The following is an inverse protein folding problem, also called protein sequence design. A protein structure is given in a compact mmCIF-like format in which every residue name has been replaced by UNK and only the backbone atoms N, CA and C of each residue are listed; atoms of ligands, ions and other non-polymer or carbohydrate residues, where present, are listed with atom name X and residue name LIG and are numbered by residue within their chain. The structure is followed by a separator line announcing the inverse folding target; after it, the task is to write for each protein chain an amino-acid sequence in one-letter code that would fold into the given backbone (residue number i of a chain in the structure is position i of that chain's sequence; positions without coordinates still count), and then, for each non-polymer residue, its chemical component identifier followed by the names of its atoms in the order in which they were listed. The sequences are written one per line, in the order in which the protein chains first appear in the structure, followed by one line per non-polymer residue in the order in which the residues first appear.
data_IF_966871831996
#
_entry.id   IF_966871831996
#
_cell.length_a   1.000
_cell.length_b   1.000
_cell.length_c   1.000
_cell.angle_alpha   90.00
_cell.angle_beta   90.00
_cell.angle_gamma   90.00
#
_symmetry.space_group_name_H-M   'P 1'
#
loop_
_entity.id
_entity.type
_entity.pdbx_description
1 polymer ?
#
# COMPACT_ATOMS: atom_id res chain seq x y z
N UNK A 1 -31.80 3.01 -41.18
CA UNK A 1 -30.61 4.12 -40.42
C UNK A 1 -30.50 3.95 -38.96
N UNK A 2 -29.52 3.17 -38.46
CA UNK A 2 -28.28 2.96 -38.78
C UNK A 2 -27.45 4.41 -38.05
N UNK A 3 -27.92 4.16 -36.12
CA UNK A 3 -26.69 5.10 -35.62
C UNK A 3 -26.12 3.82 -34.86
N UNK A 4 -25.15 4.21 -35.38
CA UNK A 4 -23.26 3.87 -35.18
C UNK A 4 -23.57 3.60 -33.73
N UNK A 5 -22.30 2.66 -32.89
CA UNK A 5 -22.36 3.02 -31.51
C UNK A 5 -21.36 3.52 -31.54
N UNK A 6 -20.84 4.49 -30.08
CA UNK A 6 -19.78 5.25 -29.51
C UNK A 6 -19.93 4.55 -27.90
N UNK A 7 -20.08 3.73 -27.29
CA UNK A 7 -19.49 3.13 -26.35
C UNK A 7 -18.31 3.55 -26.15
N UNK A 8 -17.78 4.25 -25.50
CA UNK A 8 -16.73 4.59 -24.30
C UNK A 8 -17.02 3.89 -23.08
N UNK A 9 -17.59 2.72 -23.18
CA UNK A 9 -17.09 1.82 -22.00
C UNK A 9 -15.54 1.92 -21.55
N UNK A 10 -15.19 3.14 -21.38
CA UNK A 10 -14.16 3.13 -19.99
C UNK A 10 -14.54 2.25 -18.77
N UNK A 11 -15.07 1.14 -18.85
CA UNK A 11 -14.97 0.29 -17.74
C UNK A 11 -13.79 1.33 -16.48
N UNK A 12 -14.15 1.92 -15.28
CA UNK A 12 -13.35 1.72 -14.24
C UNK A 12 -13.21 0.07 -14.12
N UNK A 13 -11.77 -0.35 -14.67
CA UNK A 13 -11.24 -1.61 -13.99
C UNK A 13 -11.68 -1.45 -12.38
N UNK A 14 -12.27 -2.03 -11.52
CA UNK A 14 -13.14 -2.61 -10.41
C UNK A 14 -11.62 -1.91 -9.75
N UNK A 15 -11.88 -0.41 -9.11
CA UNK A 15 -10.85 0.20 -8.67
C UNK A 15 -10.95 -0.86 -6.79
N UNK A 16 -9.79 -1.60 -7.14
CA UNK A 16 -9.78 -2.92 -6.27
C UNK A 16 -9.65 -2.25 -5.00
N UNK A 17 -10.80 -2.24 -4.17
CA UNK A 17 -11.01 -1.82 -2.97
C UNK A 17 -9.48 -2.52 -1.94
N UNK A 18 -8.93 -1.69 -1.46
CA UNK A 18 -7.43 -2.24 -1.48
C UNK A 18 -7.99 -2.47 0.12
N UNK A 19 -7.56 -4.31 0.00
CA UNK A 19 -8.35 -5.23 1.06
C UNK A 19 -6.72 -4.88 2.36
N UNK A 20 -7.15 -5.46 3.41
CA UNK A 20 -6.36 -5.61 4.55
C UNK A 20 -5.60 -6.56 4.13
N UNK A 21 -3.75 -6.92 4.58
CA UNK A 21 -2.88 -8.09 4.05
C UNK A 21 -3.74 -9.27 4.88
N UNK A 22 -3.58 -10.39 4.33
CA UNK A 22 -3.87 -11.78 4.91
C UNK A 22 -3.34 -11.29 6.42
N UNK A 23 -4.38 -12.09 7.47
CA UNK A 23 -4.24 -12.07 8.95
C UNK A 23 -2.58 -13.04 8.79
N UNK A 24 -1.14 -12.53 9.28
CA UNK A 24 -0.10 -13.11 9.80
C UNK A 24 -0.09 -13.17 11.12
N UNK A 25 0.72 -14.31 11.36
CA UNK A 25 1.48 -14.17 12.51
C UNK A 25 3.33 -14.08 12.78
N UNK A 26 3.24 -13.82 13.80
CA UNK A 26 4.43 -13.61 14.20
C UNK A 26 5.25 -14.91 14.98
N UNK A 27 6.18 -15.85 14.50
CA UNK A 27 6.21 -17.06 15.46
C UNK A 27 6.87 -17.04 16.83
N UNK A 28 6.96 -15.35 17.21
CA UNK A 28 7.46 -15.42 18.33
C UNK A 28 6.35 -14.23 19.18
N UNK A 29 5.70 -14.47 20.76
CA UNK A 29 5.22 -13.42 21.56
C UNK A 29 5.62 -12.24 21.21
N UNK A 30 5.08 -11.54 20.29
CA UNK A 30 5.16 -9.98 20.40
C UNK A 30 4.50 -8.85 20.98
N UNK A 31 5.09 -8.12 21.80
CA UNK A 31 4.50 -6.88 22.64
C UNK A 31 4.10 -6.02 21.87
N UNK A 32 2.98 -5.35 21.65
CA UNK A 32 2.43 -4.04 21.08
C UNK A 32 3.58 -3.17 21.02
N UNK A 33 4.66 -3.04 21.91
CA UNK A 33 5.77 -1.93 21.93
C UNK A 33 6.81 -2.29 20.76
N UNK A 34 7.31 -3.62 20.94
CA UNK A 34 7.98 -4.22 20.00
C UNK A 34 7.47 -4.42 18.43
N UNK A 35 6.50 -4.60 18.18
CA UNK A 35 5.68 -3.74 16.99
C UNK A 35 5.59 -2.82 16.70
N UNK A 36 5.80 -1.70 17.33
CA UNK A 36 5.76 -0.14 17.09
C UNK A 36 7.29 -0.16 16.86
N UNK A 37 8.25 -0.12 17.42
CA UNK A 37 9.66 -0.48 17.65
C UNK A 37 10.19 -0.58 15.91
N UNK A 38 9.48 -2.06 15.37
CA UNK A 38 9.62 -2.41 14.24
C UNK A 38 8.88 -2.00 13.26
N UNK A 39 8.14 -1.00 13.58
CA UNK A 39 7.66 -0.11 11.91
C UNK A 39 8.54 1.12 12.18
N UNK A 40 8.71 1.84 12.93
CA UNK A 40 9.62 2.89 13.77
C UNK A 40 10.91 3.12 12.75
N UNK A 41 11.45 1.65 12.95
CA UNK A 41 12.42 1.45 12.39
C UNK A 41 13.02 1.01 10.84
N UNK A 42 11.68 0.81 10.71
CA UNK A 42 11.39 0.20 8.94
C UNK A 42 11.21 1.86 8.67
N UNK A 43 10.57 2.80 8.55
CA UNK A 43 9.85 4.06 8.03
C UNK A 43 11.35 4.91 8.39
N UNK A 44 11.80 4.43 9.48
CA UNK A 44 13.59 5.76 9.35
C UNK A 44 14.41 5.14 8.25
N UNK A 45 14.40 3.61 7.78
CA UNK A 45 15.25 2.99 7.17
C UNK A 45 14.53 2.68 5.52
N UNK A 46 13.23 3.70 5.14
CA UNK A 46 13.12 2.89 4.26
C UNK A 46 13.37 3.85 3.11
N UNK A 47 13.53 5.10 3.13
CA UNK A 47 13.93 6.19 2.36
C UNK A 47 15.70 5.64 1.59
N UNK A 48 16.51 5.08 2.74
CA UNK A 48 17.58 4.08 2.48
C UNK A 48 17.89 3.22 1.19
N UNK A 49 16.97 2.50 1.15
CA UNK A 49 16.07 1.51 0.26
C UNK A 49 16.23 1.46 -1.13
N UNK A 50 16.08 2.89 -1.53
CA UNK A 50 15.93 3.52 -2.73
C UNK A 50 14.63 4.38 -3.23
N UNK A 51 14.25 4.32 -4.08
CA UNK A 51 13.65 5.45 -4.43
C UNK A 51 13.30 6.99 -4.19
N UNK A 52 12.09 7.34 -4.04
CA UNK A 52 11.63 8.71 -3.81
C UNK A 52 11.13 9.16 -2.54
N UNK A 53 11.43 9.79 -1.74
CA UNK A 53 10.86 10.35 0.01
C UNK A 53 9.56 10.21 -0.15
N UNK A 54 9.06 11.21 -1.17
CA UNK A 54 7.94 11.88 -1.65
C UNK A 54 7.01 10.70 -1.56
N UNK A 55 7.72 9.46 -2.20
CA UNK A 55 6.41 8.12 -2.16
C UNK A 55 6.94 7.52 -1.00
N UNK A 56 7.64 7.08 -0.11
CA UNK A 56 8.01 6.52 0.85
C UNK A 56 6.95 7.38 1.77
N UNK A 57 7.12 8.94 1.91
CA UNK A 57 5.40 9.53 2.36
C UNK A 57 4.63 9.10 2.67
N UNK A 58 3.91 9.08 1.11
CA UNK A 58 2.58 8.82 0.80
C UNK A 58 2.41 7.14 1.00
N UNK A 59 3.17 6.16 1.42
CA UNK A 59 3.02 4.73 1.37
C UNK A 59 2.76 4.75 2.88
N UNK A 60 3.80 5.41 3.83
CA UNK A 60 3.12 5.67 4.85
C UNK A 60 1.96 6.27 4.91
N UNK A 61 1.72 7.18 4.49
CA UNK A 61 0.25 7.63 5.22
C UNK A 61 -0.78 6.93 4.66
N UNK A 62 -0.98 5.94 3.50
CA UNK A 62 -1.75 4.86 3.10
C UNK A 62 -2.18 4.06 4.10
N UNK A 63 -0.39 3.39 4.51
CA UNK A 63 -0.63 2.31 5.79
C UNK A 63 -0.86 2.72 6.57
N UNK A 64 -0.90 3.90 7.50
CA UNK A 64 -1.45 4.41 8.72
C UNK A 64 -2.96 4.65 8.63
N UNK A 65 -3.21 5.07 7.44
CA UNK A 65 -4.36 5.70 7.20
C UNK A 65 -5.87 4.40 6.92
N UNK A 66 -7.09 5.24 6.68
CA UNK A 66 -8.01 3.98 6.29
C UNK A 66 -8.01 3.58 4.56
N UNK A 67 -8.63 2.50 4.12
CA UNK A 67 -8.53 1.64 3.19
C UNK A 67 -8.78 3.03 1.64
N UNK A 68 -9.63 3.77 2.30
CA UNK A 68 -10.16 4.53 1.32
C UNK A 68 -9.60 6.48 0.65
N UNK A 69 -8.61 6.20 2.18
CA UNK A 69 -7.90 7.51 2.16
C UNK A 69 -6.33 7.02 1.49
N UNK A 70 -6.09 5.96 2.13
CA UNK A 70 -4.40 4.97 1.81
C UNK A 70 -5.12 5.21 -0.29
N UNK A 71 -6.16 4.94 -0.85
CA UNK A 71 -5.95 5.02 -2.15
C UNK A 71 -6.26 6.23 -2.69
N UNK A 72 -6.67 7.24 -2.12
CA UNK A 72 -6.58 8.76 -2.20
C UNK A 72 -4.89 8.63 -2.11
N UNK A 73 -4.70 8.73 -1.77
CA UNK A 73 -2.75 9.37 -0.96
C UNK A 73 -2.24 8.69 -2.17
N UNK A 74 -2.21 7.34 -2.82
CA UNK A 74 -1.90 6.63 -3.78
C UNK A 74 -2.17 6.89 -5.20
N UNK A 75 -3.34 7.46 -5.57
CA UNK A 75 -3.50 7.95 -7.08
C UNK A 75 -2.45 9.43 -6.88
N UNK A 76 -3.06 10.09 -5.97
CA UNK A 76 -2.15 11.53 -5.81
C UNK A 76 -1.09 11.51 -5.94
N UNK A 77 -0.42 10.59 -5.73
CA UNK A 77 1.22 10.16 -5.79
C UNK A 77 1.77 9.30 -7.08
N UNK A 78 0.54 8.95 -7.35
CA UNK A 78 0.84 8.30 -9.43
C UNK A 78 1.68 6.53 -8.76
N UNK A 79 1.26 6.22 -7.63
CA UNK A 79 1.45 5.10 -7.06
C UNK A 79 0.70 4.13 -8.19
N UNK A 80 0.84 3.07 -8.19
CA UNK A 80 0.68 1.91 -8.65
C UNK A 80 0.39 0.82 -7.67
N UNK A 81 -0.57 0.11 -7.63
CA UNK A 81 -0.37 -1.07 -5.90
C UNK A 81 -0.69 -2.37 -7.36
N UNK A 82 0.07 -2.90 -6.94
CA UNK A 82 0.45 -4.36 -7.65
C UNK A 82 -0.32 -5.62 -7.15
N UNK A 83 -0.41 -5.77 -6.24
CA UNK A 83 -1.29 -6.66 -4.68
C UNK A 83 -1.94 -5.32 -4.11
N UNK A 84 -3.30 -5.73 -3.95
CA UNK A 84 -4.47 -4.49 -3.19
C UNK A 84 -3.98 -4.93 -1.89
N UNK A 85 -2.88 -5.13 -1.17
CA UNK A 85 -3.06 -5.23 0.13
C UNK A 85 -1.43 -4.58 0.48
N UNK A 86 -1.14 -3.39 -0.61
CA UNK A 86 0.03 -2.41 -0.17
C UNK A 86 1.21 -3.49 -0.17
N UNK A 87 1.43 -4.86 -0.17
CA UNK A 87 2.45 -5.68 -0.17
C UNK A 87 3.40 -5.12 -0.69
N UNK A 88 3.44 -4.84 -2.26
CA UNK A 88 3.99 -3.88 -3.52
C UNK A 88 3.65 -3.00 -4.07
N UNK A 89 4.14 -2.21 -4.12
CA UNK A 89 3.62 -0.91 -4.59
C UNK A 89 4.42 -0.41 -5.35
N UNK A 90 4.82 0.34 -6.88
CA UNK A 90 5.90 0.63 -8.04
C UNK A 90 5.33 2.35 -8.11
N UNK A 91 6.27 3.38 -8.33
CA UNK A 91 5.99 4.29 -8.59
C UNK A 91 5.88 5.09 -10.45
N UNK A 92 5.25 6.14 -10.79
CA UNK A 92 5.60 6.18 -12.11
C UNK A 92 6.82 6.14 -12.88
N UNK A 93 7.83 5.47 -12.06
CA UNK A 93 9.05 5.37 -12.89
C UNK A 93 9.61 4.21 -13.02
N UNK A 94 8.57 3.52 -12.47
CA UNK A 94 9.20 1.76 -12.36
C UNK A 94 9.62 0.71 -11.47
N UNK A 95 10.28 1.79 -9.79
CA UNK A 95 10.91 1.79 -9.01
C UNK A 95 10.00 0.85 -7.91
N UNK A 96 10.14 -0.64 -7.68
CA UNK A 96 9.00 -1.09 -6.30
C UNK A 96 9.63 -0.86 -5.49
N UNK A 97 8.43 -0.73 -4.41
CA UNK A 97 8.59 -0.51 -3.29
C UNK A 97 8.20 -1.85 -2.75
N UNK A 98 8.24 -2.21 -1.42
CA UNK A 98 8.30 -3.52 -0.49
C UNK A 98 7.51 -3.34 0.84
N UNK A 99 5.78 -3.73 1.36
CA UNK A 99 6.02 -3.21 2.47
C UNK A 99 5.68 -4.26 3.36
N UNK A 100 6.48 -4.63 4.37
CA UNK A 100 6.37 -5.90 5.18
C UNK A 100 4.89 -5.85 5.66
N UNK A 101 4.04 -7.06 6.14
CA UNK A 101 2.88 -7.23 6.78
C UNK A 101 2.95 -6.30 8.12
N UNK A 102 3.73 -6.39 8.98
CA UNK A 102 4.23 -5.80 9.86
C UNK A 102 3.85 -4.43 10.19
N UNK A 103 4.33 -3.51 9.09
CA UNK A 103 3.99 -2.12 8.61
C UNK A 103 2.40 -2.09 8.33
N UNK A 104 1.81 -2.91 7.64
CA UNK A 104 0.55 -2.96 7.23
C UNK A 104 -0.46 -3.15 7.93
N UNK A 105 -0.55 -4.47 8.68
CA UNK A 105 -1.49 -4.69 9.65
C UNK A 105 -0.70 -5.53 10.93
N UNK A 106 -1.53 -5.29 12.24
CA UNK A 106 -1.25 -5.83 13.11
C UNK A 106 -1.00 -7.44 12.94
N UNK A 107 -0.32 -8.39 14.18
CA UNK A 107 -0.10 -9.72 13.52
C UNK A 107 -1.59 -10.59 14.76
N UNK A 108 -2.07 -11.19 14.39
CA UNK A 108 -3.18 -12.36 15.45
C UNK A 108 -2.92 -12.63 16.24
N UNK A 109 -1.62 -12.87 16.82
CA UNK A 109 -0.65 -13.14 18.10
C UNK A 109 -0.05 -12.52 19.27
N UNK A 110 -0.52 -11.04 18.72
CA UNK A 110 -0.42 -10.04 19.61
C UNK A 110 -1.13 -9.82 21.08
#
# INVERSE_FOLDING_TARGET
MGCVGSSEAKTPTAKGMMRKPRPWSYPQPMARTHLIQLRDEFWDSAPRCGGRQEIWDALRAAAEGDPTQAHTVLDSAGITVHRADLSVCYDRAGVRYELPNYVLSDPTNL
#
